data_IF_482704928020
#
_entry.id   IF_482704928020
#
_cell.length_a   1.000
_cell.length_b   1.000
_cell.length_c   1.000
_cell.angle_alpha   90.00
_cell.angle_beta   90.00
_cell.angle_gamma   90.00
#
_symmetry.space_group_name_H-M   'P 1'
#
loop_
_entity.id
_entity.type
_entity.pdbx_description
1 polymer ?
#
# COMPACT_ATOMS: atom_id res chain seq x y z
N UNK A 1 -13.42 -8.68 -42.65
CA UNK A 1 -12.34 -8.28 -41.42
C UNK A 1 -12.68 -8.83 -40.18
N UNK A 2 -12.51 -10.30 -40.26
CA UNK A 2 -12.60 -10.50 -38.43
C UNK A 2 -11.95 -9.78 -37.29
N UNK A 3 -13.08 -8.80 -37.01
CA UNK A 3 -12.93 -7.67 -35.45
C UNK A 3 -12.24 -9.25 -34.69
N UNK A 4 -10.43 -8.96 -34.35
CA UNK A 4 -10.30 -9.53 -33.43
C UNK A 4 -11.03 -9.32 -32.33
N UNK A 5 -11.29 -10.49 -31.33
CA UNK A 5 -11.74 -10.52 -30.41
C UNK A 5 -11.11 -10.21 -29.90
N UNK A 6 -11.28 -8.58 -28.77
CA UNK A 6 -10.61 -8.16 -27.84
C UNK A 6 -10.70 -9.05 -26.97
N UNK A 7 -9.48 -9.74 -26.16
CA UNK A 7 -8.97 -10.82 -25.02
C UNK A 7 -9.72 -10.30 -23.90
N UNK A 8 -10.65 -10.83 -22.94
CA UNK A 8 -11.39 -10.72 -21.89
C UNK A 8 -11.08 -10.99 -20.78
N UNK A 9 -10.89 -9.29 -19.68
CA UNK A 9 -10.19 -9.99 -18.49
C UNK A 9 -10.54 -10.82 -17.51
N UNK A 10 -9.73 -11.16 -17.12
CA UNK A 10 -9.34 -12.53 -16.54
C UNK A 10 -10.17 -12.31 -14.97
N UNK A 11 -10.30 -11.02 -14.80
CA UNK A 11 -10.40 -11.20 -12.93
C UNK A 11 -11.44 -10.53 -12.80
N UNK A 12 -11.87 -9.49 -13.84
CA UNK A 12 -13.15 -8.67 -13.48
C UNK A 12 -14.14 -8.75 -14.53
N UNK A 13 -15.58 -9.11 -14.47
CA UNK A 13 -16.36 -8.68 -15.76
C UNK A 13 -17.37 -7.59 -15.11
N UNK A 14 -17.06 -6.56 -15.92
CA UNK A 14 -18.53 -5.76 -15.54
C UNK A 14 -18.65 -4.60 -16.38
N UNK A 15 -19.58 -3.78 -16.31
CA UNK A 15 -19.61 -2.15 -17.58
C UNK A 15 -18.28 -1.43 -17.54
N UNK A 16 -17.57 -1.11 -18.96
CA UNK A 16 -16.96 0.26 -19.08
C UNK A 16 -17.28 1.27 -18.03
N UNK A 17 -16.49 2.14 -17.68
CA UNK A 17 -16.46 3.43 -16.48
C UNK A 17 -15.69 4.36 -16.80
N UNK A 18 -15.35 5.09 -16.28
CA UNK A 18 -14.31 6.55 -16.76
C UNK A 18 -13.22 5.99 -16.25
N UNK A 19 -12.61 4.49 -15.55
CA UNK A 19 -11.26 4.20 -15.31
C UNK A 19 -11.05 2.48 -15.33
N UNK A 20 -12.11 2.20 -16.49
CA UNK A 20 -12.19 0.57 -17.07
C UNK A 20 -12.67 0.58 -18.36
N UNK A 21 -12.08 0.56 -19.51
CA UNK A 21 -12.50 0.07 -20.89
C UNK A 21 -13.22 -1.03 -21.27
N UNK A 22 -13.68 -1.92 -20.26
CA UNK A 22 -14.26 -3.34 -20.53
C UNK A 22 -13.26 -4.37 -20.35
N UNK A 23 -12.11 -4.28 -20.72
CA UNK A 23 -10.74 -4.61 -20.69
C UNK A 23 -9.99 -4.96 -19.50
N UNK A 24 -9.64 -3.43 -19.65
CA UNK A 24 -8.03 -3.27 -18.30
C UNK A 24 -8.95 -1.98 -17.87
N UNK A 25 -8.22 -1.97 -16.46
CA UNK A 25 -8.07 -0.62 -15.38
C UNK A 25 -7.35 0.33 -16.15
N UNK A 26 -7.15 2.31 -15.77
CA UNK A 26 -6.49 2.61 -15.80
C UNK A 26 -6.65 4.08 -15.25
N UNK A 27 -5.54 4.53 -15.24
CA UNK A 27 -5.60 6.10 -14.39
C UNK A 27 -6.43 7.14 -15.52
N UNK A 28 -7.13 7.92 -15.33
CA UNK A 28 -7.85 9.20 -15.55
C UNK A 28 -6.92 10.17 -15.68
N UNK A 29 -6.79 10.83 -16.73
CA UNK A 29 -5.46 11.65 -17.10
C UNK A 29 -3.76 11.28 -16.71
N UNK A 30 -3.79 10.08 -16.61
CA UNK A 30 -2.28 9.72 -15.87
C UNK A 30 -1.73 9.47 -16.90
N UNK A 31 -0.87 8.97 -16.13
CA UNK A 31 0.48 8.49 -17.06
C UNK A 31 -0.01 6.86 -16.98
N UNK A 32 0.54 6.24 -18.33
CA UNK A 32 0.11 4.74 -18.13
C UNK A 32 1.59 4.82 -17.65
N UNK A 33 1.80 3.60 -16.84
CA UNK A 33 3.39 2.66 -16.57
C UNK A 33 4.02 2.92 -17.74
N UNK A 34 5.49 2.27 -17.89
CA UNK A 34 6.42 2.51 -18.70
C UNK A 34 5.92 1.07 -19.47
N UNK A 35 6.66 1.03 -20.87
CA UNK A 35 6.09 0.16 -21.85
C UNK A 35 7.71 -1.19 -21.81
N UNK A 36 7.22 -1.92 -22.40
CA UNK A 36 7.86 -3.53 -22.36
C UNK A 36 9.73 -2.65 -22.70
N UNK A 37 10.02 -1.88 -23.81
CA UNK A 37 11.02 -1.53 -23.96
C UNK A 37 11.67 -0.63 -23.22
N UNK A 38 10.69 -0.01 -22.04
CA UNK A 38 11.20 1.02 -21.20
C UNK A 38 12.23 0.12 -19.74
N UNK A 39 11.18 -0.91 -19.61
CA UNK A 39 11.57 -2.11 -18.50
C UNK A 39 13.14 -2.49 -18.91
N UNK A 40 13.14 -2.73 -20.51
CA UNK A 40 14.42 -3.26 -21.21
C UNK A 40 15.46 -2.48 -20.76
N UNK A 41 15.39 -1.03 -20.88
CA UNK A 41 16.11 0.06 -20.98
C UNK A 41 16.48 0.21 -19.62
N UNK A 42 15.57 0.33 -18.50
CA UNK A 42 16.06 0.05 -17.46
C UNK A 42 16.76 -1.07 -16.94
N UNK A 43 16.41 -2.27 -17.23
CA UNK A 43 17.30 -3.22 -17.00
C UNK A 43 18.77 -3.34 -17.33
N UNK A 44 19.07 -2.68 -18.63
CA UNK A 44 20.57 -2.67 -18.76
C UNK A 44 20.81 -1.29 -18.69
N UNK A 45 20.46 -0.09 -18.03
CA UNK A 45 21.12 0.88 -17.76
C UNK A 45 21.25 1.01 -16.39
N UNK A 46 20.92 0.08 -15.64
CA UNK A 46 20.56 -0.46 -14.38
C UNK A 46 21.83 0.41 -13.02
N UNK A 47 21.42 1.07 -12.33
CA UNK A 47 22.23 1.69 -11.45
C UNK A 47 21.74 1.20 -10.04
N UNK A 48 22.18 0.46 -9.76
CA UNK A 48 21.15 -0.66 -8.60
C UNK A 48 22.42 -0.27 -7.72
N UNK A 49 22.08 0.41 -6.48
CA UNK A 49 22.99 0.52 -4.86
C UNK A 49 22.95 -1.00 -4.69
N UNK A 50 23.69 -1.54 -3.85
CA UNK A 50 24.00 -2.37 -2.89
C UNK A 50 23.42 -2.17 -2.08
N UNK A 51 22.13 -3.45 -1.39
CA UNK A 51 21.76 -3.57 -0.49
C UNK A 51 22.65 -4.42 0.96
N UNK A 52 22.08 -4.05 1.86
CA UNK A 52 23.28 -5.07 2.96
C UNK A 52 22.22 -6.08 3.07
N UNK A 53 22.73 -7.58 2.86
CA UNK A 53 22.46 -8.62 3.60
C UNK A 53 21.34 -8.81 4.56
N UNK A 54 21.16 -8.42 5.57
CA UNK A 54 20.38 -8.08 6.64
C UNK A 54 20.34 -6.81 7.25
N UNK A 55 19.63 -6.30 7.35
CA UNK A 55 19.23 -4.70 8.11
C UNK A 55 18.61 -4.79 9.25
N UNK A 56 18.83 -5.59 10.75
CA UNK A 56 17.17 -5.97 11.28
C UNK A 56 17.53 -4.23 12.19
N UNK A 57 15.69 -4.31 12.36
CA UNK A 57 15.51 -2.84 12.78
C UNK A 57 15.76 -2.68 14.17
N UNK A 58 16.56 -1.33 14.59
CA UNK A 58 16.75 -0.78 16.01
C UNK A 58 15.31 -1.12 17.54
N UNK A 59 14.09 -1.64 16.64
CA UNK A 59 13.19 -1.71 17.03
C UNK A 59 12.71 -3.61 17.46
N UNK A 60 12.99 -4.03 18.51
CA UNK A 60 12.68 -5.28 18.91
C UNK A 60 11.26 -5.62 18.07
N UNK A 61 10.91 -6.64 17.72
CA UNK A 61 9.53 -7.18 17.55
C UNK A 61 8.68 -6.95 18.66
N UNK A 62 7.52 -6.03 17.70
CA UNK A 62 6.25 -5.80 18.87
C UNK A 62 5.42 -6.71 19.69
N UNK A 63 4.58 -6.59 19.94
CA UNK A 63 3.64 -7.33 20.84
C UNK A 63 2.44 -6.19 21.08
N UNK A 64 1.75 -6.21 20.02
CA UNK A 64 0.72 -5.51 20.17
C UNK A 64 -0.58 -5.55 21.33
N UNK A 65 -1.08 -3.97 21.81
CA UNK A 65 -2.13 -4.74 22.68
C UNK A 65 -3.60 -5.60 21.84
N UNK A 66 -3.92 -6.07 22.49
CA UNK A 66 -5.07 -6.79 22.13
C UNK A 66 -6.57 -6.03 20.95
N UNK A 67 -6.45 -4.56 21.67
CA UNK A 67 -7.40 -4.02 20.88
C UNK A 67 -6.83 -2.37 21.75
N UNK A 68 -7.23 -1.46 20.69
CA UNK A 68 -7.06 -0.19 20.98
C UNK A 68 -8.98 0.92 20.66
N UNK A 69 -9.37 0.91 21.73
CA UNK A 69 -10.76 1.29 21.76
C UNK A 69 -11.13 3.06 21.53
N UNK A 70 -12.14 3.35 21.57
CA UNK A 70 -12.91 5.00 21.08
C UNK A 70 -11.90 5.61 19.98
N UNK A 71 -10.87 6.54 20.84
CA UNK A 71 -11.21 8.10 19.68
C UNK A 71 -9.38 7.59 20.06
N UNK A 72 -8.68 6.15 20.17
CA UNK A 72 -7.58 6.34 20.21
C UNK A 72 -6.71 5.78 18.82
N UNK A 73 -5.41 6.36 18.40
CA UNK A 73 -4.80 5.73 17.06
C UNK A 73 -3.66 5.08 17.53
N UNK A 74 -3.33 3.78 17.55
CA UNK A 74 -2.17 3.11 17.88
C UNK A 74 -1.40 2.29 16.24
N UNK A 75 -0.57 2.48 15.83
CA UNK A 75 0.04 1.79 14.76
C UNK A 75 1.31 1.35 15.01
N UNK A 76 1.48 0.03 14.50
CA UNK A 76 2.68 -0.60 14.36
C UNK A 76 3.46 -1.23 12.77
N UNK A 77 4.52 -0.65 12.84
CA UNK A 77 4.91 -1.26 11.35
C UNK A 77 5.51 -2.37 11.06
N UNK A 78 4.86 -3.62 10.52
CA UNK A 78 5.45 -4.74 10.23
C UNK A 78 6.21 -4.43 9.16
N UNK A 79 6.63 -3.13 8.15
CA UNK A 79 7.92 -3.63 7.50
C UNK A 79 6.78 -3.46 6.19
N UNK A 80 7.42 -3.10 4.67
CA UNK A 80 7.03 -2.91 3.30
C UNK A 80 6.24 -1.63 3.62
N UNK A 81 4.43 -1.95 3.04
CA UNK A 81 3.84 -1.27 3.53
C UNK A 81 2.56 -1.74 4.19
N UNK A 82 3.26 -3.10 5.19
CA UNK A 82 2.12 -3.75 6.40
C UNK A 82 2.01 -2.87 7.41
N UNK A 83 1.29 -1.85 7.82
CA UNK A 83 1.15 -1.64 9.25
C UNK A 83 -0.15 -2.34 10.23
N UNK A 84 -0.07 -2.56 11.23
CA UNK A 84 -1.36 -2.67 11.91
C UNK A 84 -1.75 -1.56 12.55
N UNK A 85 -2.85 -1.06 12.45
CA UNK A 85 -3.19 -0.34 12.71
C UNK A 85 -4.82 -0.65 13.61
N UNK A 86 -4.87 0.05 15.31
CA UNK A 86 -5.70 -0.67 15.95
C UNK A 86 -6.62 1.04 16.55
N UNK A 87 -7.38 0.96 16.52
CA UNK A 87 -8.70 2.72 16.80
C UNK A 87 -10.04 1.83 16.50
N UNK A 88 -10.70 2.64 17.82
CA UNK A 88 -12.24 2.17 17.44
C UNK A 88 -12.37 0.77 17.55
N UNK A 89 -11.87 0.05 18.87
CA UNK A 89 -11.84 -1.42 19.13
C UNK A 89 -11.86 -2.16 17.45
N UNK A 90 -10.79 -1.85 16.50
CA UNK A 90 -10.72 -2.50 15.55
C UNK A 90 -9.36 -2.66 15.44
N UNK A 91 -9.05 -3.71 15.06
CA UNK A 91 -7.51 -4.01 14.24
C UNK A 91 -7.60 -4.40 13.23
N UNK A 92 -6.93 -3.82 12.25
CA UNK A 92 -6.84 -3.72 10.81
C UNK A 92 -5.39 -3.66 10.15
N UNK A 93 -5.19 -4.88 9.35
CA UNK A 93 -3.95 -4.65 8.49
C UNK A 93 -3.59 -3.79 7.20
N UNK A 94 -2.86 -3.62 6.56
CA UNK A 94 -3.00 -3.05 5.07
C UNK A 94 -1.99 -3.99 4.66
N UNK A 95 -2.17 -4.64 3.27
CA UNK A 95 -0.98 -4.99 2.57
C UNK A 95 0.10 -6.10 3.24
N UNK A 96 -0.49 -7.19 3.89
CA UNK A 96 0.04 -7.76 5.18
C UNK A 96 1.23 -8.75 3.89
N UNK A 97 2.37 -8.89 4.77
CA UNK A 97 3.51 -9.58 3.91
C UNK A 97 4.32 -10.20 5.06
N UNK A 98 4.25 -11.15 5.39
CA UNK A 98 5.04 -11.98 5.98
C UNK A 98 6.05 -13.18 5.40
N UNK A 99 5.76 -12.93 4.35
CA UNK A 99 6.40 -13.94 3.72
C UNK A 99 7.93 -13.33 3.55
N UNK A 100 9.54 -14.87 3.29
CA UNK A 100 10.49 -14.02 2.98
C UNK A 100 10.71 -13.43 1.79
N UNK A 101 10.27 -13.69 0.76
CA UNK A 101 10.40 -13.11 -0.93
C UNK A 101 9.28 -12.10 -1.33
N UNK A 102 9.12 -11.66 -1.95
CA UNK A 102 7.90 -10.84 -2.58
C UNK A 102 7.82 -11.83 -4.62
N UNK A 103 7.65 -12.78 -4.78
CA UNK A 103 7.87 -13.39 -5.75
C UNK A 103 6.58 -14.47 -6.15
N UNK A 104 6.46 -14.86 -7.27
CA UNK A 104 6.17 -15.94 -8.10
C UNK A 104 6.56 -17.44 -7.07
N UNK A 105 8.04 -17.27 -7.30
CA UNK A 105 8.75 -18.47 -6.96
C UNK A 105 9.74 -17.89 -5.29
N UNK A 106 9.40 -19.42 -4.94
CA UNK A 106 9.91 -19.27 -3.43
C UNK A 106 11.56 -19.23 -3.50
N UNK A 107 11.91 -19.32 -4.22
CA UNK A 107 13.60 -19.88 -4.53
C UNK A 107 14.16 -18.17 -5.14
N UNK A 108 13.40 -17.54 -6.26
CA UNK A 108 13.94 -16.23 -6.68
C UNK A 108 13.05 -15.18 -6.66
N UNK A 109 13.61 -14.03 -6.73
CA UNK A 109 12.68 -12.64 -6.92
C UNK A 109 13.28 -11.72 -5.13
N UNK A 110 12.68 -10.64 -5.26
CA UNK A 110 13.21 -9.78 -3.98
C UNK A 110 13.08 -10.40 -2.62
N UNK A 111 14.16 -10.36 -1.59
CA UNK A 111 13.70 -11.35 -0.64
C UNK A 111 14.32 -9.64 0.73
N UNK A 112 13.48 -9.73 1.77
CA UNK A 112 13.49 -9.08 2.88
C UNK A 112 14.87 -8.96 3.33
N UNK A 113 14.79 -8.09 3.71
CA UNK A 113 16.28 -7.68 4.64
C UNK A 113 16.29 -7.52 5.98
N UNK A 114 15.13 -6.88 6.70
CA UNK A 114 14.60 -7.73 7.97
C UNK A 114 13.65 -8.06 8.10
N UNK A 115 13.41 -8.95 9.91
CA UNK A 115 12.24 -9.68 10.07
C UNK A 115 10.79 -8.59 9.96
N UNK A 116 9.87 -8.97 10.41
CA UNK A 116 8.75 -8.71 10.84
C UNK A 116 8.42 -8.09 11.60
N UNK A 117 8.23 -6.87 12.02
CA UNK A 117 7.95 -5.70 12.82
C UNK A 117 7.11 -6.72 14.34
N UNK A 118 6.40 -7.26 13.91
CA UNK A 118 5.47 -8.20 14.61
C UNK A 118 5.40 -9.74 14.21
N UNK A 119 6.07 -10.37 15.22
CA UNK A 119 5.77 -12.08 14.54
C UNK A 119 3.82 -12.31 14.28
N UNK A 120 3.78 -13.12 13.80
CA UNK A 120 2.44 -13.51 13.11
C UNK A 120 2.01 -14.45 14.06
N UNK A 121 2.45 -15.01 14.90
CA UNK A 121 2.11 -15.25 16.20
C UNK A 121 1.46 -14.43 17.31
N UNK A 122 2.21 -13.77 17.56
CA UNK A 122 1.86 -12.17 18.53
C UNK A 122 0.88 -11.29 18.06
N UNK A 123 0.56 -11.50 16.58
CA UNK A 123 -0.56 -10.79 16.18
C UNK A 123 -1.96 -10.71 16.87
N UNK A 124 -2.51 -9.58 17.45
CA UNK A 124 -3.71 -9.53 17.73
C UNK A 124 -5.45 -10.37 16.84
N UNK A 125 -6.23 -10.56 17.70
CA UNK A 125 -7.40 -10.56 16.62
C UNK A 125 -7.67 -9.64 15.33
N UNK A 126 -7.60 -10.05 14.37
CA UNK A 126 -7.60 -8.98 13.25
C UNK A 126 -8.87 -9.16 12.32
N UNK A 127 -9.77 -7.82 12.50
CA UNK A 127 -10.93 -7.62 12.03
C UNK A 127 -10.80 -7.72 10.56
N UNK A 128 -9.93 -6.95 9.47
CA UNK A 128 -10.02 -6.20 8.90
C UNK A 128 -8.88 -6.16 7.92
N UNK A 129 -8.76 -6.97 6.26
CA UNK A 129 -7.24 -6.65 5.92
C UNK A 129 -7.45 -5.95 4.85
N UNK A 130 -6.90 -5.15 4.28
CA UNK A 130 -7.10 -3.73 2.77
C UNK A 130 -5.77 -4.39 2.26
N UNK A 131 -6.33 -5.05 1.05
CA UNK A 131 -5.23 -5.30 -0.10
C UNK A 131 -5.34 -3.83 -0.99
N UNK A 132 -4.44 -3.70 -1.05
CA UNK A 132 -4.70 -2.34 -2.09
C UNK A 132 -4.59 -2.90 -3.59
N UNK A 133 -3.53 -3.93 -4.03
CA UNK A 133 -3.62 -4.26 -5.16
C UNK A 133 -2.61 -5.45 -5.60
N UNK A 134 -2.67 -5.97 -6.37
CA UNK A 134 -2.17 -7.55 -6.77
C UNK A 134 -0.56 -7.66 -6.79
N UNK A 135 -0.11 -6.49 -6.48
CA UNK A 135 1.82 -6.85 -6.42
C UNK A 135 2.15 -7.63 -5.77
N UNK A 136 3.07 -8.53 -5.60
CA UNK A 136 4.00 -9.73 -4.78
C UNK A 136 3.93 -9.11 -3.74
N UNK A 137 4.50 -7.98 -3.49
CA UNK A 137 4.82 -7.44 -2.21
C UNK A 137 3.84 -6.61 -1.18
N UNK A 138 2.60 -6.50 -1.76
CA UNK A 138 0.97 -5.98 -1.41
C UNK A 138 0.08 -7.25 -1.16
N UNK A 139 0.25 -8.03 -2.14
CA UNK A 139 -0.64 -9.57 -2.40
C UNK A 139 -0.14 -10.37 -1.69
N UNK A 140 0.12 -10.89 -0.85
CA UNK A 140 0.66 -12.09 -0.47
C UNK A 140 -0.02 -13.08 0.20
N UNK A 141 -0.07 -14.16 -0.95
CA UNK A 141 -0.97 -15.34 -0.50
C UNK A 141 -0.93 -16.39 0.36
N UNK A 142 0.19 -16.53 0.53
CA UNK A 142 0.72 -17.49 1.74
C UNK A 142 0.51 -16.74 3.40
N UNK A 143 0.82 -15.10 3.40
CA UNK A 143 0.33 -14.76 4.67
C UNK A 143 -1.57 -14.84 4.48
N UNK A 144 -2.11 -14.50 3.60
CA UNK A 144 -3.15 -14.39 3.40
C UNK A 144 -4.29 -15.75 4.03
N UNK A 145 -3.60 -16.95 3.48
CA UNK A 145 -4.27 -18.24 4.39
C UNK A 145 -3.65 -17.78 5.70
N UNK A 146 -2.78 -18.03 5.87
CA UNK A 146 -2.40 -17.82 7.65
C UNK A 146 -3.31 -17.05 8.19
N UNK A 147 -3.61 -15.79 7.48
CA UNK A 147 -4.30 -15.28 8.57
C UNK A 147 -5.91 -15.83 8.20
N UNK A 148 -6.56 -16.38 7.46
CA UNK A 148 -7.82 -17.19 7.31
C UNK A 148 -8.21 -18.27 8.28
N UNK A 149 -6.75 -19.20 8.48
CA UNK A 149 -7.14 -20.09 9.17
C UNK A 149 -6.83 -19.32 11.11
N UNK A 150 -6.07 -18.51 11.08
CA UNK A 150 -5.88 -18.16 12.33
C UNK A 150 -6.84 -17.05 13.12
N UNK A 151 -7.65 -16.23 12.33
CA UNK A 151 -8.56 -14.86 12.30
C UNK A 151 -9.56 -14.91 11.93
N UNK A 152 -9.67 -14.89 10.61
CA UNK A 152 -10.71 -15.38 9.70
C UNK A 152 -10.98 -13.62 9.18
N UNK A 153 -10.26 -12.83 8.75
CA UNK A 153 -10.62 -10.94 8.80
C UNK A 153 -11.21 -10.97 7.40
N UNK A 154 -12.59 -9.87 7.71
CA UNK A 154 -12.51 -9.23 6.16
C UNK A 154 -11.65 -8.69 5.80
N UNK A 155 -11.88 -9.22 4.30
CA UNK A 155 -10.67 -8.62 3.44
C UNK A 155 -11.09 -7.40 2.50
N UNK A 156 -11.04 -6.52 2.54
CA UNK A 156 -11.34 -5.49 1.52
C UNK A 156 -10.38 -5.03 0.31
N UNK A 157 -10.31 -5.24 -0.69
CA UNK A 157 -9.86 -4.79 -2.07
C UNK A 157 -10.39 -4.25 -3.45
N UNK A 158 -9.86 -3.69 -3.84
CA UNK A 158 -10.83 -3.28 -5.01
C UNK A 158 -10.71 -4.41 -6.48
N UNK A 159 -11.69 -4.16 -7.33
CA UNK A 159 -12.13 -5.01 -8.34
C UNK A 159 -11.15 -5.97 -8.71
N UNK A 160 -11.49 -7.41 -9.00
CA UNK A 160 -10.47 -8.28 -9.80
C UNK A 160 -9.91 -8.95 -8.78
N UNK A 161 -9.32 -8.22 -7.81
CA UNK A 161 -8.58 -9.07 -7.12
C UNK A 161 -9.00 -10.24 -5.81
N UNK A 162 -10.00 -10.28 -5.81
CA UNK A 162 -10.68 -11.11 -5.01
C UNK A 162 -10.68 -12.46 -5.78
N UNK A 163 -11.24 -12.30 -6.92
CA UNK A 163 -10.70 -13.64 -8.04
C UNK A 163 -9.44 -14.25 -7.56
N UNK A 164 -8.52 -13.20 -7.64
CA UNK A 164 -7.03 -13.73 -7.29
C UNK A 164 -6.81 -14.66 -5.64
N UNK A 165 -7.52 -13.96 -5.49
CA UNK A 165 -7.58 -14.00 -3.60
C UNK A 165 -8.83 -15.46 -3.30
N UNK A 166 -10.07 -15.25 -3.93
CA UNK A 166 -10.91 -16.59 -3.68
C UNK A 166 -10.16 -17.99 -4.39
N UNK A 167 -8.97 -17.90 -5.47
CA UNK A 167 -8.83 -19.07 -5.92
C UNK A 167 -7.88 -19.68 -5.56
N UNK A 168 -6.93 -18.47 -4.48
CA UNK A 168 -5.39 -19.53 -3.93
C UNK A 168 -5.92 -19.53 -2.56
N UNK A 169 -6.93 -18.97 -1.79
CA UNK A 169 -7.65 -19.45 -0.28
C UNK A 169 -9.29 -19.17 -0.37
N UNK A 170 -9.73 -20.50 -0.93
CA UNK A 170 -10.96 -20.80 -0.82
C UNK A 170 -11.88 -20.65 0.53
N UNK A 171 -12.50 -19.74 0.59
CA UNK A 171 -13.50 -19.74 1.65
C UNK A 171 -13.36 -18.38 2.53
N UNK A 172 -12.00 -17.64 1.89
CA UNK A 172 -11.53 -15.86 2.17
C UNK A 172 -12.96 -15.38 2.44
N UNK A 173 -13.37 -14.31 3.51
CA UNK A 173 -14.27 -13.44 3.24
C UNK A 173 -13.56 -11.98 2.61
N UNK A 174 -14.37 -11.89 1.30
CA UNK A 174 -14.20 -10.95 0.53
C UNK A 174 -15.19 -9.67 0.71
N UNK A 175 -14.32 -8.29 0.42
CA UNK A 175 -15.07 -7.50 -0.56
C UNK A 175 -14.53 -6.32 -1.59
N UNK A 176 -14.82 -6.92 -2.47
CA UNK A 176 -14.31 -6.45 -3.93
C UNK A 176 -15.20 -5.01 -4.18
N UNK A 177 -14.53 -3.96 -4.18
CA UNK A 177 -15.33 -2.81 -4.47
C UNK A 177 -14.66 -1.64 -5.61
N UNK A 178 -15.35 -0.91 -6.11
CA UNK A 178 -14.69 -0.01 -6.89
C UNK A 178 -14.25 1.58 -6.41
N UNK A 179 -13.47 2.32 -7.16
CA UNK A 179 -12.90 4.20 -6.46
C UNK A 179 -14.72 4.12 -6.59
N UNK A 180 -14.91 5.47 -5.11
CA UNK A 180 -15.69 5.91 -4.90
C UNK A 180 -16.37 5.19 -3.78
N UNK A 181 -16.51 3.69 -3.77
CA UNK A 181 -17.30 3.07 -2.64
C UNK A 181 -16.61 3.03 -1.30
N UNK A 182 -17.96 3.45 -0.17
CA UNK A 182 -18.18 3.01 0.90
C UNK A 182 -18.26 1.88 1.73
N UNK A 183 -17.92 1.24 2.73
CA UNK A 183 -18.29 -0.26 2.95
C UNK A 183 -17.97 0.59 4.70
N UNK A 184 -19.55 0.01 5.06
CA UNK A 184 -19.48 0.46 6.57
C UNK A 184 -19.43 -1.09 7.24
N UNK A 185 -18.13 -0.65 8.51
CA UNK A 185 -17.46 -1.93 9.49
C UNK A 185 -18.28 -2.01 10.35
N UNK A 186 -18.44 -0.87 11.42
CA UNK A 186 -18.71 -0.88 12.16
C UNK A 186 -20.04 0.18 12.50
N UNK A 187 -20.32 0.53 14.02
CA UNK A 187 -20.98 2.13 14.44
C UNK A 187 -19.97 2.91 14.67
N UNK A 188 -19.93 3.93 13.44
CA UNK A 188 -19.17 5.01 13.64
C UNK A 188 -18.04 4.93 12.54
N UNK A 189 -17.52 3.50 12.03
CA UNK A 189 -16.39 3.69 11.08
C UNK A 189 -16.50 2.74 9.66
N UNK A 190 -16.44 3.27 8.80
CA UNK A 190 -15.99 2.84 7.30
C UNK A 190 -15.14 2.34 6.94
N UNK A 191 -14.63 1.99 5.76
CA UNK A 191 -13.74 1.73 4.47
C UNK A 191 -14.35 2.72 3.60
N UNK A 192 -13.40 3.27 3.29
CA UNK A 192 -13.80 3.84 1.58
C UNK A 192 -12.64 3.24 0.90
N UNK A 193 -12.51 2.95 -0.54
CA UNK A 193 -12.22 2.85 -1.61
C UNK A 193 -11.43 4.01 -2.51
N UNK A 194 -10.54 4.23 -2.87
CA UNK A 194 -10.05 5.66 -3.21
C UNK A 194 -9.16 5.40 -4.53
N UNK A 195 -9.19 6.32 -5.56
CA UNK A 195 -8.08 6.66 -6.64
C UNK A 195 -6.99 6.20 -5.85
N UNK A 196 -6.16 5.75 -6.59
CA UNK A 196 -4.34 6.00 -6.53
C UNK A 196 -3.78 6.01 -8.27
N UNK A 197 -2.40 6.55 -8.51
CA UNK A 197 -2.25 6.57 -9.59
C UNK A 197 -1.13 5.42 -9.10
N UNK A 198 -1.08 3.82 -10.20
CA UNK A 198 -0.42 3.16 -9.80
C UNK A 198 -1.17 2.23 -11.21
N UNK A 199 -0.62 0.85 -10.95
CA UNK A 199 -1.01 -0.32 -11.68
C UNK A 199 -1.15 -1.66 -11.23
N UNK A 200 -1.73 -2.88 -11.76
CA UNK A 200 -1.90 -4.07 -11.63
C UNK A 200 -1.03 -5.16 -12.20
N UNK A 201 -0.67 -6.06 -11.83
CA UNK A 201 -0.28 -7.38 -12.68
C UNK A 201 0.29 -8.32 -11.50
N UNK A 202 0.03 -9.63 -11.39
CA UNK A 202 0.75 -10.85 -10.98
C UNK A 202 1.62 -11.63 -12.41
N UNK A 203 1.17 -11.90 -13.46
CA UNK A 203 1.76 -12.12 -14.91
C UNK A 203 2.14 -11.48 -15.43
N UNK A 204 2.56 -12.45 -16.94
CA UNK A 204 3.04 -11.60 -17.93
C UNK A 204 2.13 -10.85 -19.07
N UNK A 205 0.77 -11.09 -18.41
CA UNK A 205 -0.29 -11.04 -19.46
C UNK A 205 -1.66 -10.66 -18.86
N UNK A 206 -1.25 -10.13 -17.99
CA UNK A 206 -2.98 -9.65 -17.15
C UNK A 206 -2.59 -8.22 -15.93
N UNK A 207 -1.43 -7.61 -17.11
CA UNK A 207 -1.30 -6.19 -16.50
C UNK A 207 -3.04 -5.42 -16.80
N UNK A 208 -2.85 -4.61 -15.80
CA UNK A 208 -4.28 -3.81 -15.22
C UNK A 208 -5.59 -4.56 -15.31
N UNK A 209 -5.65 -6.12 -15.61
CA UNK A 209 -6.71 -6.93 -15.77
C UNK A 209 -7.46 -6.70 -13.99
N UNK A 210 -6.79 -6.40 -12.91
CA UNK A 210 -7.34 -5.77 -11.64
C UNK A 210 -7.08 -4.25 -11.23
N UNK A 211 -8.17 -3.70 -10.32
CA UNK A 211 -7.96 -2.51 -10.43
C UNK A 211 -6.86 -2.54 -8.89
N UNK A 212 -6.91 -0.91 -8.82
CA UNK A 212 -5.73 -1.01 -7.72
C UNK A 212 -5.89 0.67 -7.13
N UNK A 213 -6.14 0.75 -5.48
CA UNK A 213 -6.94 1.56 -4.76
C UNK A 213 -5.92 1.98 -3.51
N UNK A 214 -6.26 3.48 -2.80
CA UNK A 214 -5.84 3.60 -1.83
C UNK A 214 -7.01 3.14 -0.94
N UNK A 215 -7.21 3.95 0.43
CA UNK A 215 -7.91 3.48 1.65
C UNK A 215 -8.38 4.73 2.46
N UNK A 216 -9.82 5.34 2.77
CA UNK A 216 -9.61 6.15 3.93
C UNK A 216 -10.49 5.09 4.84
N UNK A 217 -9.94 5.03 6.17
CA UNK A 217 -10.72 4.35 7.10
C UNK A 217 -10.97 5.59 8.02
N UNK A 218 -12.63 5.78 7.86
CA UNK A 218 -13.01 6.74 8.40
C UNK A 218 -13.12 6.26 9.80
N UNK A 219 -12.84 6.76 11.43
CA UNK A 219 -13.44 6.68 12.50
C UNK A 219 -13.65 7.73 13.35
N UNK A 220 -14.40 7.53 14.56
CA UNK A 220 -14.67 8.62 15.46
C UNK A 220 -13.70 9.10 15.84
N UNK A 221 -12.18 8.74 15.78
CA UNK A 221 -11.07 9.20 16.52
C UNK A 221 -10.68 10.33 15.29
N UNK A 222 -11.17 10.07 14.32
CA UNK A 222 -10.47 11.04 13.06
C UNK A 222 -10.15 9.76 11.52
N UNK A 223 -9.98 10.86 10.47
CA UNK A 223 -9.81 9.79 8.93
C UNK A 223 -8.34 9.51 9.16
N UNK A 224 -8.33 8.30 9.01
CA UNK A 224 -6.89 7.40 8.52
C UNK A 224 -6.70 6.94 6.81
N UNK A 225 -5.55 7.78 6.13
CA UNK A 225 -5.64 7.82 4.59
C UNK A 225 -4.38 6.92 4.39
N UNK A 226 -4.85 5.61 4.05
CA UNK A 226 -3.63 4.92 3.54
C UNK A 226 -3.77 4.59 2.19
N UNK A 227 -2.32 5.28 1.31
CA UNK A 227 -2.42 5.89 -0.21
C UNK A 227 -2.44 4.19 -0.82
N UNK A 228 -1.54 3.43 -1.04
CA UNK A 228 -1.43 2.21 -0.83
C UNK A 228 -0.17 2.21 -1.97
N UNK A 229 0.49 2.03 -3.12
CA UNK A 229 1.42 2.50 -4.33
C UNK A 229 1.10 3.57 -5.01
N UNK A 230 1.71 4.78 -5.16
CA UNK A 230 1.00 5.69 -6.11
C UNK A 230 1.90 6.38 -6.34
N UNK A 231 2.02 6.75 -8.19
CA UNK A 231 3.16 8.14 -8.28
C UNK A 231 2.85 9.14 -7.77
N UNK A 232 3.13 10.24 -7.68
CA UNK A 232 2.60 11.52 -7.15
C UNK A 232 1.57 12.51 -8.23
N UNK A 233 1.91 12.25 -9.46
CA UNK A 233 0.56 13.02 -10.54
C UNK A 233 0.35 13.99 -10.18
N UNK A 234 1.56 15.10 -10.14
CA UNK A 234 1.14 16.37 -9.87
C UNK A 234 -0.01 16.69 -8.55
N UNK A 235 0.38 15.89 -7.44
CA UNK A 235 -0.40 15.43 -6.69
C UNK A 235 -1.87 15.51 -6.76
N UNK A 236 -2.83 14.99 -7.62
CA UNK A 236 -4.32 15.13 -8.32
C UNK A 236 -5.15 14.33 -6.97
N UNK A 237 -4.59 12.72 -6.82
CA UNK A 237 -5.00 12.08 -5.69
C UNK A 237 -5.19 12.64 -4.44
N UNK A 238 -3.97 13.32 -4.43
CA UNK A 238 -3.45 13.93 -2.88
C UNK A 238 -4.93 14.88 -2.43
N UNK A 239 -5.21 16.07 -3.57
CA UNK A 239 -6.12 17.32 -3.50
C UNK A 239 -7.48 16.77 -3.40
N UNK A 240 -8.10 15.61 -4.04
CA UNK A 240 -8.76 14.55 -4.12
C UNK A 240 -9.31 14.30 -2.63
N UNK A 241 -8.38 13.62 -2.04
CA UNK A 241 -8.26 13.08 -1.29
C UNK A 241 -8.69 14.26 0.28
N UNK A 242 -7.93 15.42 0.01
CA UNK A 242 -8.78 16.91 0.80
C UNK A 242 -9.87 17.26 0.32
N UNK A 243 -10.32 17.35 -0.82
CA UNK A 243 -11.60 17.90 -0.79
C UNK A 243 -12.65 17.04 -0.29
N UNK A 244 -12.75 15.40 -1.08
CA UNK A 244 -13.48 14.75 -0.66
C UNK A 244 -13.70 14.33 0.95
N UNK A 245 -12.45 14.17 1.44
CA UNK A 245 -12.97 13.52 2.97
C UNK A 245 -12.51 15.21 4.25
N UNK A 246 -11.99 16.40 4.00
CA UNK A 246 -11.39 17.29 4.77
C UNK A 246 -10.11 17.71 4.90
N UNK A 247 -9.55 16.29 5.06
CA UNK A 247 -8.16 16.23 6.24
C UNK A 247 -7.93 15.05 6.70
N UNK A 248 -7.45 14.29 7.20
CA UNK A 248 -6.36 13.18 7.88
C UNK A 248 -5.88 13.51 9.37
N UNK A 249 -6.49 13.01 10.32
CA UNK A 249 -5.34 12.32 11.63
C UNK A 249 -3.77 12.41 11.25
N UNK A 250 -4.07 10.80 10.34
CA UNK A 250 -2.87 10.11 9.63
C UNK A 250 -2.83 9.76 8.38
N UNK A 251 -1.73 9.62 7.91
CA UNK A 251 -1.68 9.07 6.73
C UNK A 251 -0.43 7.84 6.49
N UNK A 252 -0.44 7.04 5.62
CA UNK A 252 0.37 6.44 5.32
C UNK A 252 0.47 6.16 4.07
N UNK A 253 2.10 7.15 3.67
CA UNK A 253 2.34 7.33 2.53
C UNK A 253 3.48 6.96 1.73
N UNK A 254 3.42 5.61 0.92
CA UNK A 254 5.03 5.01 0.31
C UNK A 254 6.37 6.33 -0.08
N UNK A 255 7.50 6.09 0.33
CA UNK A 255 8.54 6.58 -0.04
C UNK A 255 10.00 5.91 -0.45
N UNK A 256 9.43 4.55 -0.62
CA UNK A 256 10.32 4.39 -1.20
C UNK A 256 9.91 3.57 -2.94
N UNK A 257 10.77 2.61 -3.92
CA UNK A 257 10.50 2.36 -5.10
C UNK A 257 10.42 3.52 -5.61
N UNK A 258 11.35 4.33 -6.02
CA UNK A 258 11.48 5.29 -6.78
C UNK A 258 12.16 5.61 -7.67
N UNK A 259 13.26 5.00 -7.29
CA UNK A 259 14.53 5.14 -8.52
C UNK A 259 14.02 4.28 -9.78
N UNK A 260 15.15 4.30 -11.06
CA UNK A 260 15.40 5.83 -11.57
C UNK A 260 13.60 6.28 -11.83
N UNK A 261 14.20 7.77 -11.32
CA UNK A 261 12.76 8.99 -10.99
C UNK A 261 12.04 8.69 -12.92
N UNK A 262 13.15 8.76 -13.90
CA UNK A 262 12.31 8.45 -15.67
C UNK A 262 11.62 7.28 -15.74
N UNK A 263 11.73 6.75 -14.99
CA UNK A 263 11.08 5.06 -15.13
C UNK A 263 9.53 4.91 -14.04
N UNK A 264 10.15 5.22 -12.65
CA UNK A 264 9.61 5.31 -11.57
C UNK A 264 8.46 6.36 -10.94
N UNK A 265 8.93 7.41 -11.82
CA UNK A 265 7.68 8.70 -11.22
C UNK A 265 6.16 8.45 -11.26
N UNK A 266 6.29 7.73 -12.66
CA UNK A 266 4.66 7.62 -13.29
C UNK A 266 3.79 6.72 -11.77
N UNK A 267 4.34 5.99 -11.07
CA UNK A 267 3.96 4.53 -10.00
C UNK A 267 4.11 4.59 -9.14
N UNK A 268 5.43 5.43 -8.83
CA UNK A 268 6.33 5.50 -7.17
C UNK A 268 6.62 7.10 -7.12
N UNK A 269 5.76 8.01 -5.72
CA UNK A 269 6.30 9.25 -5.37
C UNK A 269 7.85 8.82 -5.07
N UNK A 270 8.62 9.63 -4.80
CA UNK A 270 9.93 10.32 -3.86
C UNK A 270 9.47 10.29 -2.47
N UNK A 271 10.60 10.53 -1.64
CA UNK A 271 10.27 11.30 -0.26
C UNK A 271 9.51 12.71 -0.07
N UNK A 272 10.19 13.87 -1.13
CA UNK A 272 10.04 14.90 -1.21
C UNK A 272 7.91 15.05 -1.64
N UNK A 273 7.97 14.17 -2.90
CA UNK A 273 6.76 14.35 -3.29
C UNK A 273 5.53 13.44 -2.34
N UNK A 274 6.07 12.62 -1.13
CA UNK A 274 4.92 12.39 -0.19
C UNK A 274 5.07 13.44 0.66
N UNK A 275 5.87 13.87 1.21
CA UNK A 275 6.07 15.37 1.92
C UNK A 275 5.00 15.88 1.46
N UNK A 276 4.94 16.41 -0.04
CA UNK A 276 3.86 17.67 -0.51
C UNK A 276 2.64 17.15 -0.65
N UNK A 277 2.53 15.66 -0.75
CA UNK A 277 1.08 14.72 -0.84
C UNK A 277 0.59 14.64 0.58
N UNK A 278 1.34 15.07 1.49
CA UNK A 278 0.64 15.33 3.33
C UNK A 278 0.55 16.28 3.03
N UNK A 279 0.86 17.67 2.62
CA UNK A 279 0.41 18.59 3.02
C UNK A 279 -0.78 18.68 2.00
N UNK A 280 -0.82 18.59 0.98
CA UNK A 280 -1.81 18.42 -0.26
C UNK A 280 -3.11 17.55 0.18
N UNK A 281 -3.13 16.17 0.97
CA UNK A 281 -4.22 15.62 1.68
C UNK A 281 -4.59 16.38 3.00
N UNK A 282 -4.20 17.61 3.50
CA UNK A 282 -4.62 17.66 4.55
C UNK A 282 -3.94 16.91 6.36
N UNK A 283 -3.03 16.02 6.01
CA UNK A 283 -2.91 15.16 7.08
C UNK A 283 -1.82 15.62 8.01
N UNK A 284 -2.11 15.62 9.48
CA UNK A 284 -1.84 16.03 10.75
C UNK A 284 -0.19 15.20 11.32
N UNK A 285 -0.41 13.97 10.75
CA UNK A 285 0.24 13.24 10.79
C UNK A 285 0.94 12.05 9.61
N UNK A 286 2.14 11.41 9.54
CA UNK A 286 1.86 10.62 8.43
C UNK A 286 2.93 9.76 9.11
N UNK A 287 3.17 8.39 8.36
CA UNK A 287 3.88 6.93 8.28
C UNK A 287 4.69 7.14 6.91
N UNK A 288 5.94 7.25 6.43
CA UNK A 288 6.73 6.78 5.20
C UNK A 288 6.35 5.02 5.79
N UNK A 289 6.20 4.37 4.42
CA UNK A 289 6.22 2.88 4.31
C UNK A 289 6.57 2.13 3.08
N UNK A 290 6.93 1.33 2.14
CA UNK A 290 7.48 0.96 1.20
C UNK A 290 8.67 1.62 0.94
N UNK A 291 9.56 0.96 2.05
CA UNK A 291 11.29 1.16 1.97
C UNK A 291 12.01 0.10 3.08
N UNK A 292 12.90 0.15 2.61
CA UNK A 292 13.84 -1.02 3.82
C UNK A 292 13.43 -1.97 3.77
N UNK A 293 12.32 -2.42 3.06
CA UNK A 293 12.62 -3.95 3.86
C UNK A 293 12.50 -4.70 2.03
N UNK A 294 12.55 -4.75 1.33
CA UNK A 294 12.88 -5.42 -0.07
C UNK A 294 13.35 -4.25 -1.12
N UNK A 295 14.16 -4.85 -1.35
CA UNK A 295 15.00 -3.80 -3.03
C UNK A 295 14.22 -4.28 -3.93
N UNK A 296 13.47 -3.49 -4.28
CA UNK A 296 12.24 -3.56 -5.94
C UNK A 296 13.03 -2.72 -7.21
N UNK A 297 14.21 -1.69 -6.73
CA UNK A 297 14.18 -0.36 -7.30
C UNK A 297 15.70 -0.29 -7.12
N UNK A 298 16.11 0.90 -7.48
CA UNK A 298 17.83 1.36 -7.50
C UNK A 298 18.52 1.87 -6.41
N UNK A 299 17.63 2.76 -5.66
CA UNK A 299 18.07 3.28 -4.85
C UNK A 299 18.58 2.76 -3.45
N UNK A 300 19.44 3.62 -2.52
CA UNK A 300 20.45 3.05 -1.63
C UNK A 300 19.38 2.81 -0.65
N UNK A 301 19.55 1.86 0.52
CA UNK A 301 18.76 1.13 1.63
C UNK A 301 18.18 2.63 2.23
N UNK A 302 19.50 3.54 3.02
CA UNK A 302 18.72 4.76 3.74
C UNK A 302 18.56 6.07 3.43
N UNK A 303 18.69 5.97 1.84
CA UNK A 303 18.28 7.76 1.39
C UNK A 303 16.77 7.60 1.56
N UNK A 304 16.01 6.96 1.53
CA UNK A 304 14.48 7.75 1.91
C UNK A 304 14.00 8.12 3.05
N UNK A 305 14.81 7.74 4.32
CA UNK A 305 14.82 8.25 5.17
C UNK A 305 15.12 9.72 5.31
N UNK A 306 16.82 9.31 4.98
CA UNK A 306 17.62 11.05 5.02
C UNK A 306 16.68 11.66 3.61
N UNK A 307 16.41 11.44 2.43
CA UNK A 307 15.40 12.28 1.46
C UNK A 307 14.22 13.00 1.98
N UNK A 308 13.41 11.96 3.30
CA UNK A 308 12.16 12.35 3.95
C UNK A 308 12.60 13.22 4.85
N UNK A 309 13.73 13.76 5.49
CA UNK A 309 14.50 14.48 6.46
C UNK A 309 14.81 15.93 6.06
N UNK A 310 15.49 15.77 5.00
CA UNK A 310 15.91 16.99 4.13
C UNK A 310 14.55 17.62 3.44
N UNK A 311 13.49 16.95 3.24
CA UNK A 311 12.49 17.42 2.77
C UNK A 311 11.22 17.97 3.53
N UNK A 312 11.12 17.30 4.61
CA UNK A 312 10.52 17.82 6.13
C UNK A 312 11.09 19.42 6.61
N UNK A 313 12.63 19.08 6.69
CA UNK A 313 12.92 20.45 6.94
C UNK A 313 13.02 21.74 6.13
N UNK A 314 13.59 21.48 5.08
CA UNK A 314 13.19 22.02 4.07
C UNK A 314 11.76 22.71 3.75
N UNK A 315 10.65 22.54 4.59
CA UNK A 315 9.60 22.86 4.09
C UNK A 315 9.25 23.59 6.25
N UNK A 316 10.14 23.08 6.79
CA UNK A 316 9.58 23.71 8.37
C UNK A 316 9.03 22.83 8.70
N UNK A 317 8.54 21.35 8.42
CA UNK A 317 7.45 20.66 8.90
C UNK A 317 8.60 19.66 10.18
N UNK A 318 7.85 19.72 11.65
CA UNK A 318 8.62 18.79 12.38
C UNK A 318 8.61 17.71 11.91
N UNK A 319 9.98 17.08 12.04
CA UNK A 319 10.30 15.85 11.81
C UNK A 319 9.15 14.76 12.60
N UNK A 320 8.38 14.69 13.26
CA UNK A 320 7.75 14.19 14.32
C UNK A 320 6.30 13.85 13.72
N UNK A 321 6.17 15.19 12.79
CA UNK A 321 4.80 14.71 11.95
C UNK A 321 4.97 14.25 11.44
N UNK A 322 6.00 13.45 10.37
CA UNK A 322 6.28 12.14 9.47
C UNK A 322 7.38 11.83 9.82
N UNK A 323 6.99 10.40 10.46
CA UNK A 323 8.04 9.15 10.43
C UNK A 323 8.23 8.33 9.18
N UNK A 324 9.52 7.88 9.16
CA UNK A 324 9.61 6.88 7.83
C UNK A 324 10.12 5.59 9.24
N UNK A 325 8.06 5.28 9.47
CA UNK A 325 8.81 4.31 10.52
C UNK A 325 9.46 2.95 10.00
N UNK A 326 9.99 1.55 11.04
CA UNK A 326 10.72 0.80 10.84
C UNK A 326 10.17 -0.55 11.28
N UNK A 327 10.27 -1.35 11.21
CA UNK A 327 9.74 -2.64 11.52
C UNK A 327 9.61 -2.79 13.21
N UNK A 328 8.55 -3.13 13.83
CA UNK A 328 8.58 -3.26 15.30
C UNK A 328 8.44 -1.92 15.92
N UNK A 329 8.24 -0.84 15.16
CA UNK A 329 7.98 0.78 16.01
C UNK A 329 6.50 0.91 16.12
N UNK A 330 6.43 1.22 16.71
CA UNK A 330 4.84 1.49 17.35
C UNK A 330 5.12 3.38 17.57
N UNK A 331 3.48 3.35 17.33
CA UNK A 331 3.16 4.84 17.24
C UNK A 331 2.09 5.31 17.76
N UNK A 332 1.66 5.55 18.68
CA UNK A 332 0.57 6.54 19.14
C UNK A 332 0.08 7.78 18.50
N UNK A 333 -0.25 7.63 17.71
CA UNK A 333 -0.81 8.90 16.86
C UNK A 333 -1.38 10.10 17.47
N UNK A 334 -1.06 11.21 17.68
CA UNK A 334 -1.75 11.98 18.61
C UNK A 334 -3.12 12.57 17.79
N UNK A 335 -4.22 13.21 19.25
CA UNK A 335 -5.53 13.32 18.26
C UNK A 335 -5.42 14.49 17.86
N UNK A 336 -6.49 15.44 17.16
CA UNK A 336 -6.55 16.47 16.17
C UNK A 336 -7.17 17.64 16.85
#
# INVERSE_FOLDING_TARGET
MAARQKAANRYYSGPSSDHFDGTLFFNPDGRMPGRFADLLKWQFSRQRAKWPPASPSPFGQAKPAAMVEGTDLTVTMVGHSTLLIQTAGLNILTDPVWSERTSPFSFAGPRRVNPPGIAFDDLPAIDVVLVSHNHYDHLDLATLRQLKEKHDPLVVTPLGNDAIIAAAVPGMRLSAHDWGDRIDISDGTAIHVEPAHHWSARGARDRRMALWSGFVIETPGGKIYFAGDTGFHDGINYRLMAEKHGGFRFAILPIGAYEPRWFMAPQHQNPEEAVQGMKLCNAAFAAGCHWGTFQLTDEPFDEPVRKLAEALDGRGIPQERFRALRPGEVWDVPPI
#
